data_IF_016952332868
#
_entry.id   IF_016952332868
#
_cell.length_a   1.000
_cell.length_b   1.000
_cell.length_c   1.000
_cell.angle_alpha   90.00
_cell.angle_beta   90.00
_cell.angle_gamma   90.00
#
_symmetry.space_group_name_H-M   'P 1'
#
loop_
_entity.id
_entity.type
_entity.pdbx_description
1 polymer ?
#
# COMPACT_ATOMS: atom_id res chain seq x y z
N UNK A 1 31.46 32.95 -2.21
CA UNK A 1 30.36 33.15 -3.14
C UNK A 1 30.01 32.07 -3.98
N UNK A 2 30.82 32.24 -5.43
CA UNK A 2 30.99 31.34 -6.33
C UNK A 2 30.82 29.62 -5.94
N UNK A 3 31.81 29.80 -4.98
CA UNK A 3 31.43 28.17 -4.80
C UNK A 3 30.43 27.64 -3.89
N UNK A 4 29.60 28.35 -3.51
CA UNK A 4 28.49 27.84 -2.69
C UNK A 4 27.34 27.67 -3.18
N UNK A 5 27.45 28.70 -4.61
CA UNK A 5 26.29 29.12 -5.68
C UNK A 5 26.61 27.39 -6.85
N UNK A 6 27.35 27.10 -6.45
CA UNK A 6 27.84 26.24 -7.51
C UNK A 6 27.37 24.71 -6.36
N UNK A 7 27.95 24.90 -5.57
CA UNK A 7 27.61 23.45 -4.63
C UNK A 7 27.39 24.02 -2.89
N UNK A 8 25.70 24.14 -2.55
CA UNK A 8 25.88 24.38 -1.10
C UNK A 8 26.73 24.23 -0.08
N UNK A 9 27.12 22.85 -0.50
CA UNK A 9 27.97 21.82 0.98
C UNK A 9 29.41 22.52 0.43
N UNK A 10 29.79 22.99 0.20
CA UNK A 10 31.16 24.44 0.27
C UNK A 10 30.68 24.99 1.07
N UNK A 11 29.83 25.45 1.90
CA UNK A 11 29.69 26.18 3.03
C UNK A 11 30.61 25.72 4.28
N UNK A 12 30.74 24.33 4.09
CA UNK A 12 31.79 23.51 5.47
C UNK A 12 32.98 24.64 5.28
N UNK A 13 33.32 24.85 4.15
CA UNK A 13 35.09 25.25 4.35
C UNK A 13 34.59 26.70 4.26
N UNK A 14 33.48 27.72 4.60
CA UNK A 14 33.70 28.81 4.62
C UNK A 14 34.01 29.55 6.45
N UNK A 15 34.77 30.06 6.44
CA UNK A 15 35.11 30.64 7.95
C UNK A 15 34.09 31.47 8.21
N UNK A 16 34.02 32.96 7.93
CA UNK A 16 32.94 33.83 7.57
C UNK A 16 31.83 33.80 7.17
N UNK A 17 30.69 33.32 7.77
CA UNK A 17 29.84 32.95 7.39
C UNK A 17 28.24 34.02 7.68
N UNK A 18 28.20 34.87 6.75
CA UNK A 18 27.61 35.91 6.70
C UNK A 18 26.55 35.20 5.94
N UNK A 19 24.95 36.01 6.50
CA UNK A 19 23.10 35.18 6.02
C UNK A 19 23.44 35.24 4.58
N UNK A 20 23.95 36.14 4.02
CA UNK A 20 23.40 35.88 2.54
C UNK A 20 24.51 34.65 1.61
N UNK A 21 25.51 34.39 2.22
CA UNK A 21 26.33 32.74 1.86
C UNK A 21 25.51 31.82 2.18
N UNK A 22 24.94 31.87 3.51
CA UNK A 22 24.44 31.04 4.15
C UNK A 22 22.82 30.70 3.37
N UNK A 23 22.57 31.48 2.83
CA UNK A 23 21.00 31.74 2.42
C UNK A 23 21.41 30.92 0.66
N UNK A 24 22.42 31.48 -0.03
CA UNK A 24 22.50 31.10 -1.20
C UNK A 24 22.94 29.71 -1.06
N UNK A 25 23.50 29.35 0.17
CA UNK A 25 23.88 27.54 0.63
C UNK A 25 22.66 26.70 0.75
N UNK A 26 21.60 27.40 0.95
CA UNK A 26 20.42 26.50 1.27
C UNK A 26 19.54 26.43 0.61
N UNK A 27 19.40 27.66 -0.51
CA UNK A 27 18.96 27.88 -1.88
C UNK A 27 19.64 26.47 -2.67
N UNK A 28 20.63 26.89 -2.84
CA UNK A 28 21.09 25.71 -3.37
C UNK A 28 21.11 24.44 -3.23
N UNK A 29 21.36 23.88 -2.02
CA UNK A 29 20.82 22.62 -1.60
C UNK A 29 20.62 22.55 0.27
N UNK A 30 19.58 22.20 -0.11
CA UNK A 30 18.57 22.46 1.58
C UNK A 30 19.19 21.97 2.62
N UNK A 31 19.97 20.92 2.35
CA UNK A 31 20.96 20.05 3.30
C UNK A 31 22.08 20.96 3.65
N UNK A 32 22.59 21.88 3.19
CA UNK A 32 24.00 22.90 3.13
C UNK A 32 23.64 22.96 4.75
N UNK A 33 21.98 23.12 5.55
CA UNK A 33 21.76 23.82 6.16
C UNK A 33 22.92 23.50 7.75
N UNK A 34 23.17 21.88 7.79
CA UNK A 34 23.91 21.29 8.23
C UNK A 34 25.58 21.56 8.70
N UNK A 35 25.78 22.65 8.03
CA UNK A 35 27.04 23.64 8.04
C UNK A 35 26.60 24.76 8.25
N UNK A 36 25.71 25.53 8.56
CA UNK A 36 25.24 26.65 9.06
C UNK A 36 25.34 26.89 10.62
N UNK A 37 26.19 27.91 10.73
CA UNK A 37 26.65 27.75 12.34
C UNK A 37 25.72 28.46 12.89
N UNK A 38 24.93 29.75 12.15
CA UNK A 38 24.29 30.28 13.23
C UNK A 38 22.94 30.30 12.27
N UNK A 39 21.71 29.61 13.05
CA UNK A 39 20.56 29.19 12.13
C UNK A 39 19.49 30.34 12.54
N UNK A 40 19.49 31.41 11.69
CA UNK A 40 18.15 32.38 11.89
C UNK A 40 17.03 31.74 11.19
N UNK A 41 16.05 32.16 11.28
CA UNK A 41 14.26 31.86 10.82
C UNK A 41 14.57 31.57 9.37
N UNK A 42 14.60 32.89 8.82
CA UNK A 42 14.55 32.86 7.53
C UNK A 42 16.12 31.35 6.56
N UNK A 43 16.72 31.42 7.50
CA UNK A 43 17.62 30.14 6.28
C UNK A 43 17.08 28.62 6.63
N UNK A 44 16.75 28.75 8.16
CA UNK A 44 15.96 26.91 7.94
C UNK A 44 14.84 27.19 7.74
N UNK A 45 13.76 27.67 7.14
CA UNK A 45 12.73 28.79 6.81
C UNK A 45 13.17 28.18 5.36
N UNK A 46 13.98 28.69 4.69
CA UNK A 46 14.55 28.33 3.15
C UNK A 46 14.71 26.92 2.97
N UNK A 47 15.62 26.72 3.56
CA UNK A 47 16.20 24.93 3.67
C UNK A 47 15.22 23.86 3.53
N UNK A 48 14.32 24.25 4.60
CA UNK A 48 13.26 23.44 4.81
C UNK A 48 11.32 23.57 3.41
N UNK A 49 11.71 24.54 2.99
CA UNK A 49 10.56 24.59 1.78
C UNK A 49 11.76 23.93 0.71
N UNK A 50 12.94 24.05 0.56
CA UNK A 50 13.87 23.69 -0.48
C UNK A 50 13.43 22.31 -0.81
N UNK A 51 13.73 21.68 1.06
CA UNK A 51 13.86 19.97 0.98
C UNK A 51 13.47 19.88 2.13
N UNK A 52 12.23 19.16 2.16
CA UNK A 52 11.35 19.41 3.91
C UNK A 52 12.65 17.92 4.72
N UNK A 53 13.46 16.91 4.05
CA UNK A 53 14.08 16.35 5.02
C UNK A 53 15.40 17.28 5.26
N UNK A 54 15.73 18.23 5.28
CA UNK A 54 16.83 19.25 6.07
C UNK A 54 16.14 19.88 7.47
N UNK A 55 15.02 19.27 7.76
CA UNK A 55 14.27 19.67 9.20
C UNK A 55 14.95 18.85 10.22
N UNK A 56 16.02 17.62 9.60
CA UNK A 56 16.57 16.81 10.36
C UNK A 56 17.95 17.95 10.93
N UNK A 57 18.38 19.05 10.70
CA UNK A 57 19.88 19.72 10.39
C UNK A 57 18.71 21.17 11.83
N UNK A 58 17.73 21.38 11.77
CA UNK A 58 16.78 22.54 12.46
C UNK A 58 17.52 22.24 14.16
N UNK A 59 17.97 23.38 14.50
CA UNK A 59 17.91 23.20 16.08
C UNK A 59 17.01 23.50 17.41
N UNK A 60 15.72 24.48 16.55
CA UNK A 60 14.66 24.77 17.26
C UNK A 60 13.51 24.83 15.96
N UNK A 61 12.96 23.40 16.44
CA UNK A 61 11.46 22.94 15.77
C UNK A 61 10.66 23.45 16.43
N UNK A 62 9.66 23.99 15.75
CA UNK A 62 8.62 24.66 15.79
C UNK A 62 7.49 24.32 15.53
N UNK A 63 5.92 24.17 15.71
CA UNK A 63 5.24 23.25 14.31
C UNK A 63 4.98 24.01 13.40
N UNK A 64 4.89 25.05 13.08
CA UNK A 64 5.28 25.62 11.96
C UNK A 64 6.16 25.37 10.36
N UNK A 65 7.42 24.99 10.98
CA UNK A 65 8.49 24.31 10.56
C UNK A 65 8.50 23.19 10.29
N UNK A 66 7.77 22.18 10.97
CA UNK A 66 7.37 21.16 10.91
C UNK A 66 6.48 20.80 9.69
N UNK A 67 5.50 21.56 9.99
CA UNK A 67 4.47 21.52 9.34
C UNK A 67 4.82 21.61 7.63
N UNK A 68 5.48 22.71 7.59
CA UNK A 68 6.40 23.18 6.62
C UNK A 68 7.17 22.18 5.86
N UNK A 69 8.05 21.33 6.40
CA UNK A 69 8.94 20.11 6.10
C UNK A 69 7.96 19.32 5.70
N UNK A 70 6.44 18.52 6.45
CA UNK A 70 5.88 17.58 6.08
C UNK A 70 5.01 17.68 4.44
N UNK A 71 4.89 19.02 4.17
CA UNK A 71 4.10 19.65 3.39
C UNK A 71 4.77 19.23 2.18
N UNK A 72 6.21 19.69 2.34
CA UNK A 72 7.21 19.60 1.24
C UNK A 72 7.25 17.72 1.46
N UNK A 73 7.35 17.49 1.89
CA UNK A 73 7.99 15.69 1.57
C UNK A 73 7.55 15.04 3.14
N UNK A 74 6.48 14.13 2.95
CA UNK A 74 5.77 13.48 4.14
C UNK A 74 6.68 12.70 5.02
N UNK A 75 7.86 12.32 4.47
CA UNK A 75 8.71 11.68 5.10
C UNK A 75 9.54 12.25 6.33
N UNK A 76 9.85 13.61 5.90
CA UNK A 76 10.24 14.87 6.74
C UNK A 76 9.38 14.37 8.27
N UNK A 77 8.25 14.07 8.80
CA UNK A 77 7.77 13.67 9.54
C UNK A 77 9.18 12.50 10.51
N UNK A 78 9.74 11.87 10.09
CA UNK A 78 10.89 11.17 10.52
C UNK A 78 11.74 12.21 11.97
N UNK A 79 11.89 13.55 11.43
CA UNK A 79 12.93 14.36 11.96
C UNK A 79 12.04 15.22 12.74
N UNK A 80 10.75 15.03 12.87
CA UNK A 80 9.83 15.50 13.80
C UNK A 80 10.50 15.31 15.60
N UNK A 81 10.59 16.21 16.07
CA UNK A 81 10.97 15.92 17.76
C UNK A 81 9.71 15.71 18.37
N UNK A 82 8.54 16.52 18.17
CA UNK A 82 7.63 16.72 18.98
C UNK A 82 6.57 17.03 17.86
N UNK A 83 6.13 15.61 17.65
CA UNK A 83 4.88 15.14 16.81
C UNK A 83 3.74 15.89 17.43
N UNK A 84 2.59 16.94 16.72
CA UNK A 84 1.95 16.95 17.03
C UNK A 84 0.34 16.51 15.96
N UNK A 85 -0.53 16.23 16.48
CA UNK A 85 -1.60 15.29 15.81
C UNK A 85 -2.03 15.85 14.54
N UNK A 86 -2.14 17.12 14.76
CA UNK A 86 -2.17 17.86 12.98
C UNK A 86 -0.72 17.81 12.15
N UNK A 87 0.54 17.68 12.46
CA UNK A 87 1.49 17.84 12.03
C UNK A 87 1.87 16.15 11.48
N UNK A 88 1.07 15.06 12.43
CA UNK A 88 1.12 13.91 11.58
C UNK A 88 -0.23 13.64 10.62
N UNK A 89 -1.67 14.45 11.08
CA UNK A 89 -2.62 14.05 10.18
C UNK A 89 -2.33 14.51 8.89
N UNK A 90 -1.86 16.25 8.53
CA UNK A 90 -0.85 16.31 7.01
C UNK A 90 -0.19 15.06 6.99
N UNK A 91 1.18 14.59 7.46
CA UNK A 91 2.14 13.49 6.78
C UNK A 91 1.46 12.44 5.85
N UNK A 92 0.37 11.82 6.61
CA UNK A 92 0.03 10.94 6.64
C UNK A 92 -1.37 10.81 5.31
N UNK A 93 -1.69 11.81 5.24
CA UNK A 93 -2.95 12.10 4.47
C UNK A 93 -2.04 12.82 3.16
N UNK A 94 -0.81 13.05 2.63
CA UNK A 94 0.08 12.88 1.61
C UNK A 94 0.90 11.63 1.05
N UNK A 95 1.08 10.82 2.11
CA UNK A 95 1.68 9.56 1.78
C UNK A 95 1.45 8.63 3.45
N UNK A 96 0.45 7.34 2.80
CA UNK A 96 -0.68 6.78 4.27
C UNK A 96 0.97 6.15 4.97
N UNK A 97 2.09 5.69 3.92
CA UNK A 97 2.98 4.85 4.69
C UNK A 97 3.89 5.41 5.51
N UNK A 98 3.96 6.82 6.07
CA UNK A 98 4.39 7.81 6.81
C UNK A 98 3.95 7.13 8.08
N UNK A 99 2.96 6.52 8.41
CA UNK A 99 2.16 6.05 9.97
C UNK A 99 3.26 5.63 10.68
N UNK A 100 4.32 4.58 9.88
CA UNK A 100 5.64 4.04 10.23
C UNK A 100 6.25 4.69 11.38
N UNK A 101 6.57 6.23 10.62
CA UNK A 101 6.64 7.39 11.92
C UNK A 101 6.63 8.13 13.12
N UNK A 102 5.04 7.89 13.04
CA UNK A 102 3.84 8.24 13.80
C UNK A 102 4.08 7.80 14.95
N UNK A 103 4.92 8.67 16.25
CA UNK A 103 4.64 8.08 17.64
C UNK A 103 3.70 7.38 18.46
N UNK A 104 2.79 8.37 18.31
CA UNK A 104 1.23 8.05 18.79
C UNK A 104 0.27 8.33 17.78
N UNK A 105 -0.25 6.57 17.31
CA UNK A 105 -1.12 6.36 16.61
C UNK A 105 -2.64 6.47 16.71
N UNK A 106 -2.66 7.89 16.96
CA UNK A 106 -4.03 8.35 16.98
C UNK A 106 -5.36 7.70 16.54
N UNK A 107 -6.40 6.88 16.63
CA UNK A 107 -7.66 6.56 15.32
C UNK A 107 -7.66 7.31 14.35
N UNK A 108 -7.94 8.87 14.52
CA UNK A 108 -7.75 10.30 12.91
C UNK A 108 -6.49 9.94 12.33
N UNK A 109 -5.34 9.81 12.97
CA UNK A 109 -4.34 9.55 11.94
C UNK A 109 -3.96 8.29 11.62
N UNK A 110 -4.55 6.75 12.05
CA UNK A 110 -4.50 5.91 11.84
C UNK A 110 -6.22 5.61 10.59
N UNK A 111 -6.79 6.26 10.69
CA UNK A 111 -8.10 6.08 9.54
C UNK A 111 -7.33 7.23 8.54
N UNK A 112 -6.52 8.30 8.28
CA UNK A 112 -6.45 9.28 7.69
C UNK A 112 -5.37 8.52 6.60
N UNK A 113 -4.28 7.41 7.51
CA UNK A 113 -3.41 6.65 6.52
C UNK A 113 -3.68 5.43 5.83
N UNK A 114 -4.67 4.80 6.41
CA UNK A 114 -5.33 3.78 5.67
C UNK A 114 -6.29 3.90 4.42
N UNK A 115 -6.65 4.93 4.58
CA UNK A 115 -7.86 5.66 3.80
C UNK A 115 -6.80 6.46 2.46
N UNK A 116 -5.93 6.75 2.27
CA UNK A 116 -4.85 7.45 1.89
C UNK A 116 -4.01 6.02 1.34
N UNK A 117 -3.80 5.25 2.26
CA UNK A 117 -2.93 4.06 1.15
C UNK A 117 -3.52 2.69 2.00
N UNK A 118 -3.93 1.79 1.62
CA UNK A 118 -4.74 0.62 2.22
C UNK A 118 -3.57 -0.26 3.10
N UNK A 119 -2.34 -0.32 2.26
CA UNK A 119 -1.67 -1.07 2.45
C UNK A 119 -0.63 -0.78 3.95
N UNK A 120 -0.87 0.63 4.03
CA UNK A 120 -0.70 1.29 5.56
C UNK A 120 -0.94 0.49 6.43
N UNK A 121 -2.08 -0.43 6.49
CA UNK A 121 -2.51 -1.28 7.58
C UNK A 121 -1.24 -1.75 8.02
N UNK A 122 -0.07 -2.41 7.73
CA UNK A 122 0.84 -3.37 7.95
C UNK A 122 1.07 -2.85 8.88
N UNK A 123 1.03 -0.98 9.01
CA UNK A 123 2.20 -0.56 10.12
C UNK A 123 1.58 0.37 11.19
N UNK A 124 -0.18 -0.02 11.27
CA UNK A 124 -1.08 0.34 12.31
C UNK A 124 -0.56 -0.45 13.88
N UNK A 125 -0.26 0.09 14.57
CA UNK A 125 0.07 -0.78 15.77
C UNK A 125 -1.61 -1.43 16.01
N UNK A 126 -2.44 -0.46 16.48
CA UNK A 126 -3.93 -1.23 16.81
C UNK A 126 -5.03 -0.96 15.69
N UNK A 127 -5.41 -2.30 15.30
CA UNK A 127 -5.88 -2.69 14.41
C UNK A 127 -7.64 -3.16 14.69
N UNK A 128 -8.40 -1.85 14.58
CA UNK A 128 -9.58 -1.90 14.74
C UNK A 128 -10.07 -2.27 13.80
N UNK A 129 -11.76 -2.62 14.03
CA UNK A 129 -12.53 -3.34 13.38
C UNK A 129 -12.87 -2.35 11.72
N UNK A 130 -13.01 -0.98 12.65
CA UNK A 130 -12.92 0.32 11.30
C UNK A 130 -12.09 0.55 10.50
N UNK A 131 -10.99 0.43 11.49
CA UNK A 131 -9.39 0.95 10.76
C UNK A 131 -9.52 -0.57 9.67
N UNK A 132 -9.44 -1.76 9.84
CA UNK A 132 -9.38 -2.47 9.04
C UNK A 132 -10.38 -2.82 8.10
N UNK A 133 -12.09 -2.41 8.22
CA UNK A 133 -12.72 -2.30 7.28
C UNK A 133 -12.82 -1.10 6.44
N UNK A 134 -11.82 -0.10 6.23
CA UNK A 134 -11.54 1.59 5.88
C UNK A 134 -9.93 1.27 5.12
N UNK A 135 -8.88 -0.09 5.47
CA UNK A 135 -7.86 -0.24 4.64
C UNK A 135 -8.26 -1.15 3.52
N UNK A 136 -9.40 -2.42 3.81
CA UNK A 136 -9.71 -3.25 2.99
C UNK A 136 -10.17 -2.41 1.86
N UNK A 137 -11.38 -1.25 2.17
CA UNK A 137 -12.62 -0.78 1.18
C UNK A 137 -11.17 -0.18 0.63
N UNK A 138 -10.59 0.14 0.97
CA UNK A 138 -9.39 1.65 -0.01
C UNK A 138 -8.43 0.16 -0.72
N UNK A 139 -7.82 -0.89 -0.69
CA UNK A 139 -7.57 -1.72 -1.01
C UNK A 139 -7.53 -3.16 -0.12
N UNK A 140 -8.34 -4.14 -1.35
CA UNK A 140 -8.85 -5.43 -1.03
C UNK A 140 -7.64 -5.99 -0.52
N UNK A 141 -6.85 -6.38 -1.03
CA UNK A 141 -5.42 -6.69 -1.12
C UNK A 141 -4.36 -6.41 0.49
N UNK A 142 -4.78 -5.11 1.07
CA UNK A 142 -4.25 -4.73 2.61
C UNK A 142 -5.25 -6.33 3.37
N UNK A 143 -5.86 -6.86 3.10
CA UNK A 143 -6.48 -8.20 3.74
C UNK A 143 -5.13 -8.97 4.33
N UNK A 144 -4.44 -9.06 3.91
CA UNK A 144 -3.07 -9.51 3.61
C UNK A 144 -2.35 -9.28 5.31
N UNK A 145 -2.53 -8.33 5.75
CA UNK A 145 -1.96 -7.05 6.90
C UNK A 145 -3.02 -7.61 7.76
N UNK A 146 -4.19 -7.73 7.69
CA UNK A 146 -5.30 -7.73 8.53
C UNK A 146 -4.65 -8.70 9.81
N UNK A 147 -5.03 -8.38 10.80
CA UNK A 147 -4.64 -9.17 12.06
C UNK A 147 -5.51 -10.30 12.25
N UNK A 148 -7.20 -9.24 12.28
CA UNK A 148 -8.32 -10.06 12.68
C UNK A 148 -9.17 -10.34 11.22
N UNK A 149 -9.36 -11.50 10.25
CA UNK A 149 -9.97 -11.43 9.55
C UNK A 149 -11.56 -12.14 9.81
N UNK A 150 -12.08 -11.31 9.83
CA UNK A 150 -14.10 -11.21 10.41
C UNK A 150 -13.93 -11.62 8.90
N UNK A 151 -15.60 -12.60 9.00
CA UNK A 151 -15.93 -12.94 8.10
C UNK A 151 -16.41 -11.90 6.65
N UNK A 152 -17.08 -11.00 7.57
CA UNK A 152 -17.52 -9.74 6.95
C UNK A 152 -16.31 -8.89 6.24
N UNK A 153 -15.03 -8.61 6.84
CA UNK A 153 -13.57 -8.17 5.69
C UNK A 153 -13.48 -8.99 5.07
N UNK A 154 -13.45 -10.57 5.02
CA UNK A 154 -13.34 -11.18 4.07
C UNK A 154 -13.78 -11.31 2.96
N UNK A 155 -15.45 -10.81 3.01
CA UNK A 155 -16.44 -11.07 1.81
C UNK A 155 -16.34 -9.46 1.29
N UNK A 156 -15.85 -8.28 2.19
CA UNK A 156 -15.60 -7.09 0.96
C UNK A 156 -14.04 -7.07 0.13
N UNK A 157 -13.41 -7.78 1.06
CA UNK A 157 -12.43 -7.94 0.16
C UNK A 157 -12.00 -9.01 -1.16
N UNK A 158 -12.84 -10.05 -0.84
CA UNK A 158 -13.08 -10.86 -1.72
C UNK A 158 -13.85 -10.38 -3.39
N UNK A 159 -14.91 -9.20 -2.67
CA UNK A 159 -15.81 -8.66 -3.79
C UNK A 159 -15.15 -7.24 -4.68
N UNK A 160 -14.12 -7.07 -4.06
CA UNK A 160 -13.52 -5.99 -4.73
C UNK A 160 -12.16 -6.64 -5.59
N UNK A 161 -11.36 -7.61 -5.11
CA UNK A 161 -10.81 -8.41 -5.97
C UNK A 161 -11.27 -9.91 -5.51
N UNK A 162 -11.71 -11.17 -6.50
CA UNK A 162 -11.62 -12.64 -6.12
C UNK A 162 -10.32 -13.44 -5.92
N UNK A 163 -9.34 -12.71 -6.58
CA UNK A 163 -8.21 -12.91 -6.46
C UNK A 163 -7.35 -12.91 -4.97
N UNK A 164 -7.66 -11.67 -4.33
CA UNK A 164 -7.55 -11.57 -2.56
C UNK A 164 -7.97 -12.62 -1.59
N UNK A 165 -8.46 -14.13 -2.40
CA UNK A 165 -9.23 -15.11 -1.44
C UNK A 165 -7.97 -16.14 -1.87
N UNK A 166 -6.70 -15.31 -2.22
CA UNK A 166 -5.26 -15.99 -1.50
C UNK A 166 -4.76 -15.68 -0.19
N UNK A 167 -5.44 -14.51 0.42
CA UNK A 167 -4.87 -14.32 1.66
C UNK A 167 -5.89 -14.40 2.33
N UNK A 168 -7.02 -15.11 2.39
CA UNK A 168 -7.90 -15.57 3.24
C UNK A 168 -7.21 -16.75 4.25
N UNK A 169 -7.49 -16.22 5.14
CA UNK A 169 -6.45 -17.55 6.36
C UNK A 169 -7.77 -18.79 6.44
N UNK A 170 -9.24 -18.12 7.33
CA UNK A 170 -10.30 -18.81 7.07
C UNK A 170 -11.59 -19.05 5.45
N UNK A 171 -11.18 -19.86 4.99
CA UNK A 171 -12.36 -20.03 3.74
C UNK A 171 -13.44 -20.47 4.42
N UNK A 172 -14.26 -20.24 4.25
CA UNK A 172 -16.73 -20.30 4.68
C UNK A 172 -16.93 -20.45 2.97
N UNK A 173 -17.90 -21.28 2.57
CA UNK A 173 -18.76 -21.38 1.33
C UNK A 173 -18.90 -19.70 1.06
N UNK A 174 -19.84 -18.89 2.03
CA UNK A 174 -20.03 -17.65 1.05
C UNK A 174 -18.84 -16.73 0.64
N UNK A 175 -17.21 -16.77 1.31
CA UNK A 175 -16.35 -16.33 0.84
C UNK A 175 -15.71 -16.95 -0.56
N UNK A 176 -15.25 -18.04 -0.49
CA UNK A 176 -15.23 -18.59 -2.09
C UNK A 176 -15.76 -18.91 -3.16
N UNK A 177 -17.42 -19.14 -2.58
CA UNK A 177 -18.25 -18.31 -3.74
C UNK A 177 -18.46 -17.19 -3.92
N UNK A 178 -18.35 -15.78 -3.10
CA UNK A 178 -18.21 -14.82 -3.92
C UNK A 178 -16.63 -14.14 -4.42
N UNK A 179 -15.82 -14.92 -4.33
CA UNK A 179 -14.78 -14.75 -4.27
C UNK A 179 -14.45 -14.78 -6.25
N UNK A 180 -14.92 -16.38 -6.55
CA UNK A 180 -15.17 -17.40 -7.64
C UNK A 180 -15.98 -16.81 -8.68
N UNK A 181 -17.30 -16.05 -8.21
CA UNK A 181 -18.09 -15.29 -8.42
C UNK A 181 -17.89 -13.55 -9.07
N UNK A 182 -17.02 -13.37 -8.51
CA UNK A 182 -16.47 -11.86 -9.00
C UNK A 182 -14.96 -12.39 -9.96
N UNK A 183 -14.32 -13.80 -9.95
CA UNK A 183 -13.47 -13.97 -10.64
C UNK A 183 -13.32 -15.32 -10.83
N UNK A 184 -13.63 -16.03 -11.70
CA UNK A 184 -13.38 -17.65 -12.01
C UNK A 184 -12.40 -18.43 -11.63
N UNK A 185 -11.10 -17.40 -11.73
CA UNK A 185 -9.59 -18.04 -11.58
C UNK A 185 -9.04 -17.70 -10.11
N UNK A 186 -10.39 -17.14 -9.46
CA UNK A 186 -9.71 -17.52 -7.53
C UNK A 186 -10.02 -18.81 -7.17
N UNK A 187 -10.85 -19.48 -8.16
CA UNK A 187 -11.21 -21.74 -8.26
C UNK A 187 -9.80 -22.07 -7.56
N UNK A 188 -8.09 -21.28 -8.23
CA UNK A 188 -6.99 -22.03 -7.81
C UNK A 188 -6.84 -21.57 -6.49
N UNK A 189 -7.33 -20.55 -5.25
CA UNK A 189 -7.09 -20.24 -4.41
C UNK A 189 -8.09 -20.89 -3.45
N UNK A 190 -8.43 -22.00 -4.30
CA UNK A 190 -10.09 -22.58 -3.15
C UNK A 190 -9.07 -23.74 -2.27
N UNK A 191 -9.09 -23.98 -1.15
CA UNK A 191 -8.53 -25.17 -0.71
C UNK A 191 -9.38 -26.52 -0.67
N UNK A 192 -10.74 -25.86 -0.51
CA UNK A 192 -11.57 -27.19 -0.44
C UNK A 192 -12.66 -26.76 -1.85
N UNK A 193 -12.46 -27.50 -2.83
CA UNK A 193 -13.02 -27.47 -4.14
C UNK A 193 -14.49 -28.02 -4.03
N UNK A 194 -15.74 -27.90 -4.12
CA UNK A 194 -17.30 -28.66 -4.27
C UNK A 194 -17.31 -28.21 -5.95
N UNK A 195 -18.31 -29.19 -6.07
CA UNK A 195 -18.45 -29.54 -7.76
C UNK A 195 -19.27 -28.18 -8.31
N UNK A 196 -20.02 -27.59 -6.86
CA UNK A 196 -20.99 -26.20 -6.84
C UNK A 196 -19.93 -25.30 -7.43
N UNK A 197 -18.85 -24.99 -6.57
CA UNK A 197 -17.78 -23.68 -6.91
C UNK A 197 -16.55 -24.26 -8.08
N UNK A 198 -16.69 -25.37 -8.56
CA UNK A 198 -16.02 -25.74 -10.38
C UNK A 198 -17.07 -25.12 -10.86
N UNK A 199 -18.46 -25.57 -10.81
CA UNK A 199 -19.30 -25.13 -11.29
C UNK A 199 -19.28 -23.65 -12.06
N UNK A 200 -19.59 -22.87 -11.03
CA UNK A 200 -19.70 -21.46 -10.40
C UNK A 200 -18.44 -20.91 -11.63
N UNK A 201 -17.24 -21.58 -11.11
CA UNK A 201 -15.66 -20.73 -11.51
C UNK A 201 -15.92 -21.21 -13.40
N UNK A 202 -16.02 -22.19 -13.74
CA UNK A 202 -16.39 -21.88 -15.21
C UNK A 202 -17.34 -21.21 -15.72
N UNK A 203 -18.57 -21.34 -15.44
CA UNK A 203 -19.22 -20.18 -16.34
C UNK A 203 -19.20 -19.26 -15.76
N UNK A 204 -18.32 -18.65 -14.62
CA UNK A 204 -17.73 -17.22 -14.65
C UNK A 204 -16.57 -17.12 -16.01
N UNK A 205 -15.54 -18.34 -15.81
CA UNK A 205 -14.59 -18.01 -16.80
C UNK A 205 -14.07 -19.65 -17.05
N UNK A 206 -14.53 -19.75 -18.52
CA UNK A 206 -13.92 -21.39 -19.20
C UNK A 206 -12.35 -21.51 -18.59
N UNK A 207 -11.75 -20.46 -18.40
CA UNK A 207 -10.38 -20.71 -18.63
C UNK A 207 -9.99 -21.42 -17.07
N UNK A 208 -11.12 -21.42 -16.09
CA UNK A 208 -10.54 -21.67 -14.64
C UNK A 208 -10.81 -23.15 -14.43
N UNK A 209 -11.16 -24.01 -15.95
CA UNK A 209 -11.04 -25.13 -15.78
C UNK A 209 -10.04 -25.94 -15.31
N UNK A 210 -8.41 -24.71 -16.09
CA UNK A 210 -7.13 -25.82 -15.84
C UNK A 210 -7.31 -25.68 -13.84
N UNK A 211 -8.10 -25.16 -12.96
CA UNK A 211 -7.67 -24.87 -11.93
C UNK A 211 -8.39 -26.32 -10.88
N UNK A 212 -9.40 -26.55 -11.97
CA UNK A 212 -10.74 -28.17 -11.18
C UNK A 212 -9.61 -28.78 -11.15
N UNK A 213 -9.79 -29.70 -9.59
CA UNK A 213 -8.74 -30.71 -9.41
C UNK A 213 -9.53 -31.85 -10.14
N UNK A 214 -10.92 -31.76 -9.83
CA UNK A 214 -11.70 -33.24 -10.51
C UNK A 214 -12.53 -32.80 -11.53
N UNK A 215 -12.13 -33.02 -13.19
CA UNK A 215 -12.93 -32.44 -13.87
C UNK A 215 -14.11 -33.41 -14.35
N UNK A 216 -15.15 -33.48 -14.04
CA UNK A 216 -16.06 -34.02 -14.31
C UNK A 216 -16.16 -33.92 -15.61
N UNK A 217 -17.34 -34.80 -16.40
CA UNK A 217 -18.19 -34.60 -17.57
C UNK A 217 -18.61 -33.62 -17.83
N UNK A 218 -19.78 -33.27 -16.76
CA UNK A 218 -20.58 -32.34 -16.91
C UNK A 218 -19.83 -30.32 -16.99
N UNK A 219 -18.84 -30.61 -15.69
CA UNK A 219 -17.91 -29.43 -15.63
C UNK A 219 -16.81 -28.99 -17.37
N UNK A 220 -16.66 -30.08 -17.29
CA UNK A 220 -15.94 -30.03 -18.85
C UNK A 220 -16.76 -29.71 -19.82
N UNK A 221 -17.87 -30.20 -20.36
CA UNK A 221 -19.27 -29.48 -21.12
C UNK A 221 -19.40 -28.27 -20.94
N UNK A 222 -19.58 -27.81 -19.59
CA UNK A 222 -20.06 -26.36 -19.47
C UNK A 222 -19.42 -25.38 -19.52
N UNK A 223 -17.62 -25.73 -19.41
CA UNK A 223 -16.13 -24.90 -19.85
C UNK A 223 -16.18 -24.81 -21.55
N UNK A 224 -16.65 -25.63 -22.49
CA UNK A 224 -16.65 -25.88 -23.48
C UNK A 224 -17.82 -24.89 -24.57
N UNK A 225 -18.77 -24.61 -23.77
CA UNK A 225 -19.57 -24.40 -23.96
C UNK A 225 -19.77 -22.84 -23.38
N UNK A 226 -19.47 -22.24 -22.53
CA UNK A 226 -18.85 -21.08 -22.25
C UNK A 226 -17.94 -20.15 -22.56
N UNK A 227 -16.52 -21.76 -22.90
CA UNK A 227 -15.19 -20.96 -23.71
C UNK A 227 -15.64 -20.35 -25.08
N UNK A 228 -16.15 -20.79 -26.21
CA UNK A 228 -16.45 -21.05 -27.33
C UNK A 228 -15.87 -21.47 -27.70
N UNK A 229 -15.87 -22.03 -29.50
CA UNK A 229 -15.38 -23.35 -29.93
C UNK A 229 -13.84 -22.57 -30.17
N UNK A 230 -13.49 -22.10 -29.31
CA UNK A 230 -11.49 -21.74 -30.33
C UNK A 230 -10.35 -21.94 -29.26
N UNK A 231 -10.71 -23.14 -28.53
CA UNK A 231 -9.52 -23.02 -27.32
C UNK A 231 -9.24 -24.08 -27.00
N UNK A 232 -10.06 -24.88 -27.01
CA UNK A 232 -9.91 -26.64 -26.60
C UNK A 232 -10.17 -28.04 -27.21
N UNK A 233 -9.09 -28.11 -28.04
CA UNK A 233 -9.02 -29.58 -29.11
C UNK A 233 -9.04 -30.84 -27.89
N UNK A 234 -10.22 -31.08 -27.35
CA UNK A 234 -9.68 -32.45 -26.53
C UNK A 234 -9.98 -33.72 -27.34
N UNK A 235 -8.79 -34.66 -27.01
CA UNK A 235 -9.09 -35.75 -27.79
C UNK A 235 -9.67 -36.55 -26.70
N UNK A 236 -10.52 -37.16 -26.85
CA UNK A 236 -11.04 -37.63 -25.93
C UNK A 236 -10.11 -39.52 -25.68
N UNK A 237 -9.75 -40.19 -24.63
CA UNK A 237 -9.30 -41.20 -24.84
C UNK A 237 -10.34 -41.61 -23.15
N UNK A 238 -11.41 -42.42 -23.50
CA UNK A 238 -11.55 -43.66 -22.49
C UNK A 238 -10.26 -44.10 -21.62
N UNK A 239 -9.16 -43.76 -20.80
CA UNK A 239 -8.84 -45.09 -20.27
C UNK A 239 -9.10 -44.28 -18.19
N UNK A 240 -9.92 -45.18 -17.74
CA UNK A 240 -9.21 -45.22 -16.42
C UNK A 240 -10.00 -43.87 -15.54
N UNK A 241 -11.10 -43.72 -15.41
CA UNK A 241 -11.68 -43.14 -14.49
C UNK A 241 -11.31 -41.31 -14.32
N UNK A 242 -10.51 -41.09 -14.88
CA UNK A 242 -9.38 -39.76 -14.78
C UNK A 242 -9.21 -38.85 -16.18
N UNK A 243 -10.05 -37.85 -16.09
CA UNK A 243 -10.06 -37.00 -16.99
C UNK A 243 -8.82 -36.06 -17.07
N UNK A 244 -7.78 -36.06 -17.93
CA UNK A 244 -6.47 -35.30 -18.19
C UNK A 244 -6.69 -34.43 -19.72
N UNK A 245 -6.91 -32.85 -19.17
CA UNK A 245 -7.09 -31.81 -20.67
C UNK A 245 -5.50 -31.59 -20.38
N UNK A 246 -4.98 -32.44 -21.52
CA UNK A 246 -3.89 -31.60 -22.15
C UNK A 246 -4.11 -30.23 -22.49
N UNK A 247 -3.04 -28.94 -22.23
CA UNK A 247 -2.88 -28.04 -22.19
C UNK A 247 -1.92 -27.70 -23.81
#
# INVERSE_FOLDING_TARGET
MEAVIENGNALQYIRDQTHEICMAAVFQDGEALRYVRNQTRPIYMEAVKQRGSALRYVIDQDEQICMTAVREDAMALEFVRKQTEGVCLEAVKQDGNVILFVLDQTEPVCMAAVKENGYALQFVHEQTSQICMAAITQCGNALQYAREQTEDICLQAVKQDGMTLQYVRKQTEPICLQAVKQNGKALQYVRKQTESLCMEAVKQNSSALQYVTNQTEEICRTAMREGGTSTYSVSWTKNSGTYSSRV
#
